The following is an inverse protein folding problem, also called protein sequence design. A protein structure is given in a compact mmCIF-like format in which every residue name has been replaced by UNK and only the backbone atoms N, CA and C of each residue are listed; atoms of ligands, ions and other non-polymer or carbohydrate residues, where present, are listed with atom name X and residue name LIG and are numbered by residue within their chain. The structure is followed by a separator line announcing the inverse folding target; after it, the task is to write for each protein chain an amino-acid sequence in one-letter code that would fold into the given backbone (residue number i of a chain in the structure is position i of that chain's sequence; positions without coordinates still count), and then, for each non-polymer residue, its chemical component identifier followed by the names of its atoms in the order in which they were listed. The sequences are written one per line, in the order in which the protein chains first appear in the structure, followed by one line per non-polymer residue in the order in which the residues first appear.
data_IF_254794349893
#
_entry.id   IF_254794349893
#
_cell.length_a   1.000
_cell.length_b   1.000
_cell.length_c   1.000
_cell.angle_alpha   90.00
_cell.angle_beta   90.00
_cell.angle_gamma   90.00
#
_symmetry.space_group_name_H-M   'P 1'
#
loop_
_entity.id
_entity.type
_entity.pdbx_description
1 polymer ?
#
# COMPACT_ATOMS: atom_id res chain seq x y z
N UNK A 1 -23.60 23.48 -67.31
CA UNK A 1 -22.40 23.73 -66.86
C UNK A 1 -22.61 23.13 -65.72
N UNK A 2 -22.14 21.63 -65.30
CA UNK A 2 -21.79 20.81 -64.27
C UNK A 2 -19.98 20.93 -64.26
N UNK A 3 -19.73 21.18 -63.15
CA UNK A 3 -17.87 20.79 -62.72
C UNK A 3 -17.40 19.68 -62.40
N UNK A 4 -16.24 19.43 -62.24
CA UNK A 4 -15.41 18.33 -62.52
C UNK A 4 -15.60 17.28 -61.16
N UNK A 5 -15.87 16.14 -60.99
CA UNK A 5 -15.71 15.15 -60.16
C UNK A 5 -14.26 14.45 -59.75
N UNK A 6 -13.71 14.60 -58.84
CA UNK A 6 -12.70 14.80 -58.09
C UNK A 6 -12.64 12.81 -57.63
N UNK A 7 -12.29 11.91 -57.54
CA UNK A 7 -11.47 10.76 -57.29
C UNK A 7 -9.96 10.28 -57.70
N UNK A 8 -9.49 10.43 -56.05
CA UNK A 8 -8.37 9.57 -56.16
C UNK A 8 -8.09 9.70 -54.63
N UNK A 9 -7.43 8.72 -53.87
CA UNK A 9 -6.83 7.23 -54.32
C UNK A 9 -6.12 6.71 -52.67
N UNK A 10 -6.38 5.77 -52.55
CA UNK A 10 -5.42 4.84 -51.28
C UNK A 10 -3.76 5.56 -51.21
N UNK A 11 -3.88 5.88 -49.54
CA UNK A 11 -2.62 5.27 -49.77
C UNK A 11 -2.26 4.59 -47.95
N UNK A 12 -1.43 3.52 -48.40
CA UNK A 12 -0.87 2.21 -46.97
C UNK A 12 -0.37 3.07 -46.73
N UNK A 13 0.27 2.22 -45.41
CA UNK A 13 1.35 2.81 -44.77
C UNK A 13 1.19 3.50 -43.34
N UNK A 14 1.78 2.94 -42.21
CA UNK A 14 2.71 1.50 -41.80
C UNK A 14 2.26 1.67 -40.27
N UNK A 15 2.10 0.20 -40.16
CA UNK A 15 1.65 -0.28 -38.84
C UNK A 15 3.05 -0.42 -37.74
N UNK A 16 3.64 0.10 -36.76
CA UNK A 16 4.40 -0.32 -35.81
C UNK A 16 4.09 -1.84 -35.01
N UNK A 17 4.50 -2.78 -35.59
CA UNK A 17 4.32 -3.73 -34.94
C UNK A 17 5.68 -3.70 -33.27
N UNK A 18 4.50 -3.78 -32.32
CA UNK A 18 5.06 -3.66 -31.15
C UNK A 18 5.20 -5.66 -31.04
N UNK A 19 7.02 -5.86 -30.92
CA UNK A 19 7.13 -7.16 -30.13
C UNK A 19 6.73 -7.47 -29.28
N UNK A 20 5.79 -8.37 -28.77
CA UNK A 20 5.29 -9.10 -27.44
C UNK A 20 6.35 -10.57 -27.09
N UNK A 21 7.47 -10.05 -26.56
CA UNK A 21 8.11 -11.27 -26.06
C UNK A 21 7.69 -12.29 -25.23
N UNK A 22 7.14 -13.03 -25.89
CA UNK A 22 6.64 -14.29 -25.10
C UNK A 22 7.28 -15.33 -25.01
N UNK A 23 8.04 -15.33 -23.89
CA UNK A 23 8.74 -16.67 -23.31
C UNK A 23 8.67 -17.78 -23.39
N UNK A 24 8.17 -18.51 -24.70
CA UNK A 24 7.43 -19.95 -24.89
C UNK A 24 9.00 -20.99 -24.43
N UNK A 25 8.56 -21.38 -22.85
CA UNK A 25 9.41 -22.99 -22.76
C UNK A 25 8.96 -23.84 -23.28
N UNK A 26 9.45 -24.34 -24.44
CA UNK A 26 8.98 -26.26 -25.41
C UNK A 26 10.01 -27.35 -24.11
N UNK A 27 8.84 -27.75 -23.28
CA UNK A 27 8.87 -28.70 -23.08
C UNK A 27 9.50 -30.23 -24.31
N UNK A 28 10.56 -30.43 -23.98
CA UNK A 28 11.40 -31.71 -24.53
C UNK A 28 11.31 -32.84 -24.09
N UNK A 29 10.61 -33.82 -24.76
CA UNK A 29 10.26 -35.23 -24.35
C UNK A 29 10.95 -36.11 -24.82
N UNK A 30 12.31 -36.43 -24.07
CA UNK A 30 13.46 -37.86 -24.47
C UNK A 30 13.01 -39.15 -24.13
N UNK A 31 12.42 -39.37 -25.21
CA UNK A 31 12.23 -41.12 -24.61
C UNK A 31 13.97 -41.94 -25.12
N UNK A 32 14.22 -42.22 -24.05
CA UNK A 32 15.26 -43.61 -24.30
C UNK A 32 15.10 -44.49 -23.62
N UNK A 33 15.06 -46.18 -24.14
CA UNK A 33 15.02 -46.94 -23.46
C UNK A 33 16.15 -47.96 -22.82
N UNK A 34 15.56 -48.46 -21.82
CA UNK A 34 16.47 -49.72 -21.38
C UNK A 34 18.06 -49.99 -21.12
N UNK A 35 18.25 -50.20 -19.51
CA UNK A 35 19.30 -51.09 -18.95
C UNK A 35 20.30 -50.23 -18.46
N UNK A 36 19.89 -51.33 -16.88
CA UNK A 36 19.96 -52.44 -16.54
C UNK A 36 21.36 -52.60 -15.32
N UNK A 37 20.91 -53.01 -14.19
CA UNK A 37 21.67 -53.18 -13.39
C UNK A 37 22.55 -52.05 -13.05
N UNK A 38 22.26 -51.28 -10.88
CA UNK A 38 23.62 -51.88 -10.11
C UNK A 38 23.03 -51.44 -8.50
N UNK A 39 22.68 -51.85 -7.74
CA UNK A 39 23.03 -51.10 -6.61
C UNK A 39 24.45 -50.38 -6.05
N UNK A 40 24.33 -49.05 -5.60
CA UNK A 40 25.14 -48.78 -4.58
C UNK A 40 24.34 -47.34 -4.21
N UNK A 41 24.60 -47.35 -2.45
CA UNK A 41 24.59 -46.57 -1.59
C UNK A 41 24.92 -44.69 -2.12
N UNK A 42 23.94 -43.61 -1.93
CA UNK A 42 24.24 -42.69 -1.91
C UNK A 42 23.07 -41.74 -1.04
N UNK A 43 23.56 -42.03 0.58
CA UNK A 43 23.12 -40.65 1.23
C UNK A 43 23.20 -39.45 0.76
N UNK A 44 21.96 -38.61 0.52
CA UNK A 44 22.17 -36.92 0.17
C UNK A 44 21.97 -36.70 1.26
N UNK A 45 22.67 -35.89 2.08
CA UNK A 45 22.75 -34.72 3.39
C UNK A 45 21.67 -33.60 2.83
N UNK A 46 20.76 -33.66 3.69
CA UNK A 46 19.47 -32.33 3.63
C UNK A 46 20.16 -31.41 4.50
N UNK A 47 20.56 -30.18 4.13
CA UNK A 47 21.47 -29.50 4.86
C UNK A 47 19.97 -28.98 5.99
N UNK A 48 19.90 -28.33 7.25
CA UNK A 48 18.58 -27.88 7.52
C UNK A 48 18.38 -26.71 7.17
N UNK A 49 17.50 -26.17 7.12
CA UNK A 49 16.66 -24.51 6.41
C UNK A 49 16.77 -23.79 7.87
N UNK A 50 17.42 -23.93 9.05
CA UNK A 50 16.72 -23.60 10.34
C UNK A 50 17.94 -22.42 10.51
N UNK A 51 18.99 -22.30 9.75
CA UNK A 51 20.17 -21.33 9.91
C UNK A 51 19.73 -19.90 9.48
N UNK A 52 18.68 -19.85 8.41
CA UNK A 52 18.26 -18.46 8.28
C UNK A 52 17.39 -17.87 8.58
N UNK A 53 16.54 -18.53 9.29
CA UNK A 53 15.56 -17.87 10.08
C UNK A 53 16.16 -17.10 11.63
N UNK A 54 17.31 -17.50 12.27
CA UNK A 54 17.64 -16.98 13.52
C UNK A 54 18.63 -15.70 12.71
N UNK A 55 19.10 -15.85 11.81
CA UNK A 55 20.10 -14.77 11.35
C UNK A 55 19.24 -13.03 10.63
N UNK A 56 17.47 -13.37 10.65
CA UNK A 56 16.93 -12.49 10.27
C UNK A 56 16.34 -11.82 12.15
N UNK A 57 15.85 -13.04 12.68
CA UNK A 57 15.23 -12.34 14.06
C UNK A 57 16.54 -11.90 15.02
N UNK A 58 17.86 -12.25 14.97
CA UNK A 58 18.81 -11.43 15.78
C UNK A 58 19.67 -9.63 14.91
N UNK A 59 19.37 -9.64 13.73
CA UNK A 59 19.27 -8.24 12.93
C UNK A 59 17.99 -7.80 13.27
N UNK A 60 16.82 -8.14 13.41
CA UNK A 60 15.56 -7.41 14.00
C UNK A 60 16.13 -6.73 15.61
N UNK A 61 16.81 -7.80 16.27
CA UNK A 61 16.63 -7.40 17.77
C UNK A 61 18.42 -6.41 18.02
N UNK A 62 19.04 -6.62 17.06
CA UNK A 62 19.89 -5.53 17.10
C UNK A 62 19.89 -4.22 16.37
N UNK A 63 18.95 -4.19 15.43
CA UNK A 63 18.05 -2.62 15.43
C UNK A 63 17.58 -1.97 16.80
N UNK A 64 17.22 -2.80 17.50
CA UNK A 64 15.86 -1.88 18.62
C UNK A 64 17.13 -1.04 19.73
N UNK A 65 18.59 -1.79 19.26
CA UNK A 65 19.79 -1.12 20.62
C UNK A 65 20.27 -0.09 19.96
N UNK A 66 20.25 1.25 18.89
CA UNK A 66 20.79 2.07 18.58
C UNK A 66 19.85 3.58 18.43
N UNK A 67 18.85 3.67 19.51
CA UNK A 67 17.78 4.88 19.49
C UNK A 67 18.65 6.49 19.46
N UNK A 68 19.06 6.93 18.35
CA UNK A 68 19.31 8.38 18.64
C UNK A 68 18.35 9.10 19.23
N UNK A 69 19.36 9.79 20.57
CA UNK A 69 17.91 10.40 21.39
C UNK A 69 17.55 11.28 20.55
N UNK A 70 16.00 11.62 20.75
CA UNK A 70 14.99 12.41 20.12
C UNK A 70 15.87 13.93 20.56
N UNK A 71 16.52 14.85 19.65
CA UNK A 71 17.00 16.16 19.71
C UNK A 71 15.75 16.99 19.81
N UNK A 72 15.65 17.52 21.04
CA UNK A 72 14.55 18.03 22.04
C UNK A 72 14.36 19.00 20.79
N UNK A 73 13.22 19.95 19.82
CA UNK A 73 13.14 21.10 19.32
C UNK A 73 11.82 21.21 20.29
N UNK A 74 13.23 22.83 21.00
CA UNK A 74 12.09 23.35 21.83
C UNK A 74 11.25 23.98 21.15
N UNK A 75 10.00 24.03 20.70
CA UNK A 75 9.08 24.78 20.11
C UNK A 75 9.48 26.48 21.49
N UNK A 76 9.75 27.17 21.64
CA UNK A 76 9.21 28.31 22.61
C UNK A 76 8.39 29.31 22.11
N UNK A 77 7.62 28.82 23.09
CA UNK A 77 5.68 29.58 23.12
C UNK A 77 6.56 31.08 23.52
N UNK A 78 5.82 32.18 23.43
CA UNK A 78 6.03 33.35 24.09
C UNK A 78 5.19 33.62 24.82
N UNK A 79 6.10 33.73 26.51
CA UNK A 79 5.68 33.62 27.72
C UNK A 79 5.07 35.44 28.02
N UNK A 80 3.79 35.26 27.80
CA UNK A 80 3.24 36.59 28.54
C UNK A 80 2.70 36.32 29.77
N UNK A 81 3.53 37.54 30.33
CA UNK A 81 3.56 37.89 31.56
C UNK A 81 2.17 37.74 32.56
N UNK A 82 2.30 37.33 33.50
CA UNK A 82 1.15 37.17 34.86
C UNK A 82 1.78 38.57 35.69
N UNK A 83 0.39 39.43 35.58
CA UNK A 83 0.37 40.10 36.77
C UNK A 83 -0.63 39.87 37.47
N UNK A 84 -0.95 39.66 38.92
CA UNK A 84 -1.84 39.29 40.03
C UNK A 84 -2.36 40.81 40.66
N UNK A 85 -3.73 40.85 40.26
CA UNK A 85 -4.36 41.90 41.56
C UNK A 85 -5.62 41.53 41.95
N UNK A 86 -5.52 41.01 43.25
CA UNK A 86 -6.99 40.56 43.39
C UNK A 86 -8.54 41.79 43.82
N UNK A 87 -9.77 41.09 43.89
CA UNK A 87 -10.85 41.74 44.18
C UNK A 87 -11.49 42.71 43.59
N UNK A 88 -12.80 42.36 43.03
CA UNK A 88 -14.00 42.80 43.35
C UNK A 88 -14.85 41.48 42.62
N UNK A 89 -15.74 41.58 43.86
CA UNK A 89 -17.17 41.21 43.78
C UNK A 89 -17.78 42.22 42.86
N UNK A 90 -18.79 41.22 41.62
CA UNK A 90 -20.10 41.87 41.15
C UNK A 90 -20.52 40.76 40.40
N UNK A 91 -21.86 40.43 40.61
CA UNK A 91 -22.48 39.47 39.98
C UNK A 91 -22.81 40.16 38.59
N UNK A 92 -22.92 39.24 37.58
CA UNK A 92 -23.57 39.47 36.06
C UNK A 92 -22.68 38.83 35.24
N UNK A 93 -23.99 38.28 34.38
CA UNK A 93 -24.39 37.61 32.96
C UNK A 93 -23.19 36.64 33.10
N UNK A 94 -24.31 35.51 32.40
CA UNK A 94 -24.05 34.11 31.69
C UNK A 94 -23.75 35.15 30.62
N UNK A 95 -22.56 35.12 30.21
CA UNK A 95 -21.75 35.56 28.94
C UNK A 95 -21.13 34.27 28.37
N UNK A 96 -22.75 34.25 27.17
CA UNK A 96 -22.43 32.97 26.07
C UNK A 96 -20.71 32.96 25.68
N UNK A 97 -19.99 32.73 25.78
CA UNK A 97 -18.55 32.35 25.36
C UNK A 97 -18.76 31.75 24.14
N UNK A 98 -18.64 32.84 23.55
CA UNK A 98 -18.84 32.36 21.45
C UNK A 98 -17.53 31.49 21.70
N UNK A 99 -17.54 30.36 20.75
CA UNK A 99 -16.43 29.31 20.69
C UNK A 99 -15.34 30.14 20.26
N UNK A 100 -13.99 30.12 20.19
CA UNK A 100 -13.34 31.00 18.77
C UNK A 100 -13.20 29.85 17.77
N UNK A 101 -13.11 30.47 16.46
CA UNK A 101 -13.18 29.79 15.64
C UNK A 101 -12.00 28.55 15.49
N UNK A 102 -12.57 27.46 14.64
CA UNK A 102 -11.20 26.92 14.31
C UNK A 102 -10.65 27.24 13.66
N UNK A 103 -9.36 26.46 14.14
CA UNK A 103 -7.77 27.69 12.93
C UNK A 103 -7.65 26.53 11.41
N UNK A 104 -7.22 27.51 10.71
CA UNK A 104 -7.68 26.92 9.41
C UNK A 104 -6.95 25.39 9.19
N UNK A 105 -7.53 25.09 8.09
CA UNK A 105 -6.66 23.72 8.12
C UNK A 105 -5.50 23.43 7.56
N UNK A 106 -4.30 22.95 7.40
CA UNK A 106 -3.19 22.65 7.48
C UNK A 106 -2.97 22.76 5.93
N UNK A 107 -2.39 23.25 4.95
CA UNK A 107 -1.66 23.25 3.57
C UNK A 107 -1.96 22.07 3.02
N UNK A 108 -1.76 20.76 3.95
CA UNK A 108 -1.68 19.55 3.05
C UNK A 108 -2.93 18.70 2.66
N UNK A 109 -3.73 19.46 3.24
CA UNK A 109 -5.07 18.87 3.75
C UNK A 109 -5.61 19.58 1.84
N UNK A 110 -5.43 20.34 1.45
CA UNK A 110 -5.55 20.99 0.50
C UNK A 110 -5.42 19.57 -0.89
N UNK A 111 -4.08 19.05 -0.47
CA UNK A 111 -3.28 17.78 -1.63
C UNK A 111 -4.26 17.08 -2.59
N UNK A 112 -4.62 17.09 -3.74
CA UNK A 112 -4.86 15.72 -4.54
C UNK A 112 -3.75 15.07 -4.87
N UNK A 113 -3.90 13.99 -4.14
CA UNK A 113 -3.18 12.45 -4.20
C UNK A 113 -3.68 11.33 -4.34
N UNK A 114 -2.67 10.54 -5.35
CA UNK A 114 -3.77 9.15 -5.60
C UNK A 114 -3.58 8.53 -4.70
N UNK A 115 -5.05 7.88 -4.59
CA UNK A 115 -5.60 6.56 -3.48
C UNK A 115 -5.25 5.69 -4.00
N UNK A 116 -4.23 4.59 -3.20
CA UNK A 116 -3.88 3.11 -3.11
C UNK A 116 -5.09 2.54 -1.88
N UNK A 117 -5.31 1.32 -2.13
CA UNK A 117 -5.02 0.32 -0.91
C UNK A 117 -4.39 -0.90 -0.84
N UNK A 118 -3.81 -0.74 0.15
CA UNK A 118 -2.65 -1.43 0.71
C UNK A 118 -3.43 -3.17 1.19
N UNK A 119 -3.11 -3.79 0.42
CA UNK A 119 -3.29 -5.48 0.92
C UNK A 119 -1.87 -6.45 1.37
N UNK A 120 -2.52 -6.91 2.34
CA UNK A 120 -1.59 -7.74 3.07
C UNK A 120 -2.11 -9.48 3.56
N UNK A 121 -1.53 -9.96 3.40
CA UNK A 121 -1.46 -11.69 4.16
C UNK A 121 -1.13 -11.78 5.11
N UNK A 122 -1.31 -12.93 6.19
CA UNK A 122 -1.15 -12.95 7.56
C UNK A 122 -0.34 -14.02 7.30
N UNK A 123 1.41 -14.18 8.12
CA UNK A 123 1.89 -15.72 7.87
C UNK A 123 0.99 -16.31 8.85
N UNK A 124 1.53 -17.50 8.92
CA UNK A 124 0.95 -18.73 9.99
C UNK A 124 0.45 -18.19 11.28
N UNK A 125 -0.32 -18.97 11.67
CA UNK A 125 -0.88 -18.77 12.99
C UNK A 125 -0.68 -18.21 14.43
N UNK A 126 1.34 -18.33 14.53
CA UNK A 126 2.41 -18.34 15.48
C UNK A 126 2.89 -17.14 15.50
N UNK A 127 2.42 -16.22 15.35
CA UNK A 127 3.39 -14.49 14.84
C UNK A 127 2.09 -13.46 15.21
N UNK A 128 2.46 -12.28 15.27
CA UNK A 128 1.60 -10.90 15.68
C UNK A 128 0.91 -10.53 14.26
N UNK A 129 0.74 -11.43 13.76
CA UNK A 129 -0.02 -10.54 12.24
C UNK A 129 -1.55 -10.79 12.87
N UNK A 130 -2.72 -10.22 12.63
CA UNK A 130 -3.94 -10.71 12.31
C UNK A 130 -4.99 -11.35 11.97
N UNK A 131 -4.11 -12.73 11.85
CA UNK A 131 -4.99 -14.20 11.71
C UNK A 131 -5.52 -14.45 10.39
N UNK A 132 -5.61 -12.54 9.73
CA UNK A 132 -6.86 -12.58 8.70
C UNK A 132 -6.46 -11.45 7.36
N UNK A 133 -6.41 -11.98 6.28
CA UNK A 133 -6.32 -11.24 5.22
C UNK A 133 -6.76 -10.38 5.39
N UNK A 134 -6.31 -8.76 4.96
CA UNK A 134 -6.82 -7.76 5.20
C UNK A 134 -6.51 -6.57 4.18
N UNK A 135 -7.00 -5.80 3.78
CA UNK A 135 -7.03 -4.44 2.35
C UNK A 135 -7.69 -3.39 3.19
N UNK A 136 -6.54 -2.37 2.94
CA UNK A 136 -7.32 -1.01 3.88
C UNK A 136 -6.66 0.17 2.72
N UNK A 137 -7.38 1.29 2.65
CA UNK A 137 -6.96 2.48 2.18
C UNK A 137 -6.12 3.16 2.14
N UNK A 138 -4.96 3.52 1.37
CA UNK A 138 -4.01 4.20 2.15
C UNK A 138 -3.68 5.64 1.24
N UNK A 139 -3.69 6.97 1.78
CA UNK A 139 -3.41 7.91 0.85
C UNK A 139 -1.92 8.60 1.15
N UNK A 140 -1.13 7.97 2.31
CA UNK A 140 0.20 8.41 2.53
C UNK A 140 1.05 7.53 2.06
N UNK A 141 1.30 7.25 1.08
CA UNK A 141 2.19 6.43 -0.16
C UNK A 141 2.80 7.67 -1.07
N UNK A 142 4.17 7.36 -1.06
CA UNK A 142 4.98 8.13 -2.54
C UNK A 142 5.79 7.22 -2.65
N UNK A 143 6.83 7.45 -4.06
CA UNK A 143 7.59 7.27 -4.70
C UNK A 143 9.08 8.12 -3.79
N UNK A 144 10.52 7.22 -3.63
CA UNK A 144 11.55 7.66 -2.60
C UNK A 144 12.27 7.68 -3.73
N UNK A 145 12.21 6.84 -4.54
CA UNK A 145 13.79 6.85 -5.19
C UNK A 145 13.66 5.24 -6.38
N UNK A 146 14.14 5.52 -7.35
CA UNK A 146 14.09 4.83 -8.50
C UNK A 146 14.82 3.94 -8.70
N UNK A 147 16.49 4.62 -8.92
CA UNK A 147 17.44 3.81 -9.06
C UNK A 147 18.67 4.05 -7.45
N UNK A 148 19.57 3.49 -6.93
CA UNK A 148 19.55 1.95 -7.40
C UNK A 148 18.41 0.88 -7.05
N UNK A 149 17.81 0.75 -5.83
CA UNK A 149 16.73 0.75 -5.63
C UNK A 149 15.46 1.45 -5.63
N UNK A 150 14.13 0.68 -6.56
CA UNK A 150 12.81 1.60 -6.77
C UNK A 150 12.51 1.62 -5.16
N UNK A 151 12.06 2.46 -4.40
CA UNK A 151 11.23 2.37 -2.83
C UNK A 151 10.32 3.45 -3.23
N UNK A 152 9.24 2.77 -2.58
CA UNK A 152 7.72 3.68 -1.87
C UNK A 152 8.16 4.02 0.01
N UNK A 153 8.04 5.38 0.31
CA UNK A 153 7.50 4.60 1.45
C UNK A 153 6.03 5.04 1.81
N UNK A 154 4.99 4.39 2.77
CA UNK A 154 3.98 4.14 3.05
C UNK A 154 3.68 4.17 4.40
N UNK A 155 2.70 5.16 4.78
CA UNK A 155 2.38 5.42 6.13
C UNK A 155 1.04 4.22 6.89
N UNK A 156 1.50 3.05 7.95
CA UNK A 156 0.87 2.25 7.97
C UNK A 156 0.02 2.70 9.11
N UNK A 157 -1.05 2.86 9.31
CA UNK A 157 -2.38 3.18 10.73
C UNK A 157 -2.07 2.08 11.59
N UNK A 158 -1.68 2.12 12.56
CA UNK A 158 -1.36 0.97 14.07
C UNK A 158 -2.36 -0.21 14.20
N UNK A 159 -3.45 0.47 13.90
CA UNK A 159 -4.44 0.23 14.29
C UNK A 159 -5.24 -0.76 13.75
N UNK A 160 -4.83 -1.37 13.01
CA UNK A 160 -5.34 -2.24 11.53
C UNK A 160 -4.73 -3.56 11.39
N UNK A 161 -5.61 -4.13 11.07
CA UNK A 161 -5.38 -5.79 10.65
C UNK A 161 -4.26 -5.83 9.60
N UNK A 162 -4.38 -4.98 8.24
CA UNK A 162 -3.49 -4.83 7.66
C UNK A 162 -1.64 -4.10 7.82
N UNK A 163 -1.70 -3.07 8.86
CA UNK A 163 -0.85 -2.59 9.27
C UNK A 163 0.18 -3.97 10.34
N UNK A 164 -0.57 -4.67 10.90
CA UNK A 164 -0.26 -5.72 11.52
C UNK A 164 0.13 -7.03 10.86
N UNK A 165 -0.52 -7.08 9.67
CA UNK A 165 0.30 -8.38 8.66
C UNK A 165 1.50 -7.83 8.03
N UNK A 166 1.29 -6.49 7.64
CA UNK A 166 2.75 -6.21 6.93
C UNK A 166 3.73 -5.58 7.94
N UNK A 167 3.87 -4.86 9.33
CA UNK A 167 5.09 -5.49 10.44
C UNK A 167 5.35 -6.87 9.96
N UNK A 168 4.36 -7.98 10.77
CA UNK A 168 4.78 -9.36 10.84
C UNK A 168 5.11 -10.28 10.05
N UNK A 169 4.86 -9.50 9.06
CA UNK A 169 5.29 -10.60 7.14
C UNK A 169 6.34 -9.73 6.54
N UNK A 170 6.83 -7.97 6.75
CA UNK A 170 7.61 -7.30 6.11
C UNK A 170 6.86 -7.09 4.89
N UNK A 171 6.25 -7.47 3.87
CA UNK A 171 4.74 -7.72 3.23
C UNK A 171 4.42 -6.98 3.17
N UNK A 172 3.48 -6.59 1.73
CA UNK A 172 2.24 -6.57 0.88
C UNK A 172 2.12 -6.29 -0.41
N UNK A 173 0.92 -5.55 -0.78
CA UNK A 173 0.97 -4.94 -1.98
C UNK A 173 0.15 -3.98 -1.94
N UNK A 174 0.49 -3.23 -2.72
CA UNK A 174 0.02 -1.55 -3.26
C UNK A 174 -0.61 -1.55 -4.46
N UNK A 175 -1.93 -1.27 -3.87
CA UNK A 175 -2.64 -1.48 -5.42
C UNK A 175 -3.38 0.05 -5.87
N UNK A 176 -3.08 0.75 -7.34
CA UNK A 176 -3.30 2.11 -7.25
C UNK A 176 -5.13 1.39 -7.70
N UNK A 177 -5.46 2.79 -7.25
CA UNK A 177 -7.04 2.73 -7.53
C UNK A 177 -7.55 3.59 -8.83
N UNK A 178 -8.66 3.25 -9.52
CA UNK A 178 -9.32 3.57 -10.51
C UNK A 178 -10.69 4.51 -9.97
N UNK A 179 -11.12 5.37 -10.49
CA UNK A 179 -12.06 6.21 -10.14
C UNK A 179 -13.53 5.79 -9.55
N UNK A 180 -13.81 4.15 -10.60
CA UNK A 180 -15.02 3.77 -9.80
C UNK A 180 -14.71 2.86 -8.79
N UNK A 181 -13.65 2.87 -8.23
CA UNK A 181 -13.49 2.36 -7.00
C UNK A 181 -13.85 3.05 -5.79
N UNK A 182 -14.13 4.72 -5.67
CA UNK A 182 -14.16 5.50 -4.67
C UNK A 182 -15.63 4.86 -3.48
N UNK A 183 -16.70 4.36 -4.69
CA UNK A 183 -17.30 3.84 -3.54
C UNK A 183 -17.02 3.02 -2.27
N UNK A 184 -15.38 2.29 -2.45
CA UNK A 184 -14.55 1.60 -1.47
C UNK A 184 -13.87 1.72 -0.33
N UNK A 185 -13.92 3.42 -0.58
CA UNK A 185 -13.63 4.28 0.94
C UNK A 185 -14.19 4.09 1.99
N UNK A 186 -15.51 3.94 2.03
CA UNK A 186 -15.90 3.53 3.57
C UNK A 186 -15.49 2.14 3.79
N UNK A 187 -16.03 0.99 2.94
CA UNK A 187 -15.55 -0.09 3.51
C UNK A 187 -14.19 -0.50 3.70
N UNK A 188 -12.92 0.19 2.53
CA UNK A 188 -12.29 -0.62 3.08
C UNK A 188 -10.81 0.87 3.76
N UNK A 189 -11.48 2.27 4.19
CA UNK A 189 -11.22 3.27 5.05
C UNK A 189 -11.54 3.24 5.73
N UNK A 190 -13.11 3.34 6.18
CA UNK A 190 -13.71 3.68 7.52
C UNK A 190 -14.45 2.41 8.26
N UNK A 191 -14.15 1.00 7.79
CA UNK A 191 -14.52 -0.23 8.45
C UNK A 191 -13.47 -1.01 8.88
N UNK A 192 -13.20 -1.69 10.35
CA UNK A 192 -12.00 -2.26 10.72
C UNK A 192 -12.55 -3.58 9.99
N UNK A 193 -11.46 -4.58 9.71
CA UNK A 193 -11.40 -5.76 9.08
C UNK A 193 -12.28 -7.12 10.57
N UNK A 194 -12.15 -6.30 11.53
CA UNK A 194 -12.54 -6.88 12.71
C UNK A 194 -14.59 -6.80 12.94
N UNK A 195 -14.91 -5.80 12.09
CA UNK A 195 -16.27 -5.41 11.73
C UNK A 195 -17.02 -6.06 10.89
N UNK A 196 -16.39 -6.49 9.83
CA UNK A 196 -17.19 -7.15 8.39
C UNK A 196 -15.71 -8.31 7.64
N UNK A 197 -16.55 -9.22 6.99
CA UNK A 197 -15.30 -9.25 5.82
C UNK A 197 -15.96 -8.68 4.78
N UNK A 198 -14.09 -7.76 4.55
CA UNK A 198 -14.26 -6.75 3.59
C UNK A 198 -14.20 -7.89 1.78
N UNK A 199 -13.96 -8.76 2.66
CA UNK A 199 -13.78 -9.55 0.80
C UNK A 199 -15.03 -10.27 0.54
N UNK A 200 -15.80 -10.27 1.13
CA UNK A 200 -16.70 -10.75 1.08
C UNK A 200 -17.76 -9.71 0.50
N UNK A 201 -17.82 -8.63 1.74
CA UNK A 201 -18.71 -7.63 0.60
C UNK A 201 -17.66 -6.81 -0.36
N UNK A 202 -16.88 -6.80 -0.80
CA UNK A 202 -16.40 -6.42 -2.17
C UNK A 202 -17.20 -7.43 -2.99
N UNK A 203 -17.64 -8.47 -2.84
CA UNK A 203 -18.21 -9.54 -3.99
C UNK A 203 -19.30 -9.01 -3.93
N UNK A 204 -19.98 -9.12 -2.81
CA UNK A 204 -21.93 -9.00 -2.74
C UNK A 204 -22.43 -7.84 -3.03
N UNK A 205 -21.50 -6.34 -2.29
CA UNK A 205 -21.91 -5.41 -2.24
C UNK A 205 -21.64 -4.51 -3.37
N UNK A 206 -20.32 -4.64 -4.01
CA UNK A 206 -20.21 -4.04 -5.07
C UNK A 206 -19.42 -4.98 -6.15
N UNK A 207 -19.83 -6.23 -6.35
CA UNK A 207 -19.68 -6.67 -7.28
C UNK A 207 -18.14 -7.05 -7.79
N UNK A 208 -17.08 -6.62 -6.95
CA UNK A 208 -15.52 -6.54 -7.09
C UNK A 208 -15.07 -7.73 -7.09
N UNK A 209 -14.35 -8.05 -8.30
CA UNK A 209 -13.54 -9.76 -8.24
C UNK A 209 -12.37 -9.46 -7.58
N UNK A 210 -11.98 -10.76 -6.69
CA UNK A 210 -10.94 -10.30 -6.08
C UNK A 210 -9.65 -11.24 -6.18
N UNK A 211 -8.86 -11.32 -6.74
CA UNK A 211 -7.63 -12.35 -7.17
C UNK A 211 -6.17 -12.29 -6.48
N UNK A 212 -5.62 -13.13 -6.71
CA UNK A 212 -4.07 -13.20 -5.63
C UNK A 212 -3.37 -12.46 -6.63
N UNK A 213 -2.51 -12.28 -6.21
CA UNK A 213 -1.47 -11.51 -6.77
C UNK A 213 0.07 -11.40 -5.63
N UNK A 214 1.19 -11.94 -6.25
CA UNK A 214 2.36 -12.46 -4.92
C UNK A 214 2.25 -12.87 -3.81
N UNK A 215 1.13 -13.44 -3.21
CA UNK A 215 1.10 -14.25 -2.74
C UNK A 215 -0.56 -13.36 -1.36
N UNK A 216 -1.07 -12.41 -2.56
CA UNK A 216 -1.80 -11.60 -1.40
C UNK A 216 -3.12 -11.72 -2.37
N UNK A 217 -4.38 -11.75 -1.62
CA UNK A 217 -5.56 -10.98 -2.08
C UNK A 217 -5.55 -9.49 -2.41
N UNK A 218 -6.23 -9.25 -3.72
CA UNK A 218 -6.37 -7.82 -4.32
C UNK A 218 -7.17 -7.72 -5.00
N UNK A 219 -7.80 -6.24 -5.38
CA UNK A 219 -9.02 -6.15 -6.04
C UNK A 219 -8.51 -6.73 -7.54
N UNK A 220 -9.31 -7.27 -8.60
CA UNK A 220 -8.82 -7.36 -9.44
C UNK A 220 -8.72 -6.88 -10.76
N UNK A 221 -9.44 -5.49 -10.70
CA UNK A 221 -9.80 -4.44 -11.62
C UNK A 221 -9.15 -3.29 -11.58
N UNK A 222 -7.53 -2.55 -10.80
CA UNK A 222 -7.16 -1.90 -10.06
C UNK A 222 -5.98 -1.75 -11.68
N UNK A 223 -5.34 0.36 -11.23
CA UNK A 223 -4.53 0.54 -12.38
C UNK A 223 -3.22 -0.52 -12.56
N UNK A 224 -2.50 -1.13 -11.09
CA UNK A 224 -1.43 -0.98 -11.15
C UNK A 224 -1.69 -1.71 -9.66
N UNK A 225 -0.42 -2.67 -9.61
CA UNK A 225 0.07 -3.26 -8.23
C UNK A 225 1.27 -3.50 -7.79
N UNK A 226 1.93 -3.13 -7.20
CA UNK A 226 3.62 -3.30 -6.65
C UNK A 226 3.60 -4.28 -5.28
N UNK A 227 4.33 -4.88 -5.57
CA UNK A 227 4.98 -5.67 -4.44
C UNK A 227 5.85 -5.05 -3.54
N UNK A 228 5.44 -4.86 -2.02
CA UNK A 228 6.35 -3.99 -1.45
C UNK A 228 7.22 -5.24 -0.30
N UNK A 229 7.90 -4.74 -0.21
CA UNK A 229 9.16 -5.15 1.20
C UNK A 229 9.38 -4.21 1.98
N UNK A 230 9.26 -4.07 3.19
CA UNK A 230 9.76 -3.29 4.15
C UNK A 230 11.20 -3.33 3.88
N UNK A 231 12.11 -1.96 4.29
CA UNK A 231 13.32 -2.08 4.32
C UNK A 231 13.46 -1.53 6.04
N UNK A 232 12.72 -0.57 6.25
CA UNK A 232 13.17 0.33 7.50
C UNK A 232 11.62 0.50 7.77
N UNK A 233 11.62 1.02 9.14
CA UNK A 233 10.23 1.37 9.88
C UNK A 233 10.77 2.77 10.98
N UNK A 234 9.62 3.67 10.66
CA UNK A 234 10.04 4.68 11.99
C UNK A 234 8.33 5.28 12.47
N UNK A 235 8.69 5.16 13.68
CA UNK A 235 7.52 5.74 14.64
C UNK A 235 6.90 7.25 14.54
N UNK A 236 5.61 7.10 13.77
CA UNK A 236 5.23 9.09 13.43
C UNK A 236 3.97 9.06 14.20
N UNK A 237 3.81 8.60 15.49
CA UNK A 237 2.84 9.04 16.30
C UNK A 237 1.68 7.44 16.20
N UNK A 238 0.69 8.22 15.87
CA UNK A 238 -0.47 6.86 15.09
C UNK A 238 -0.13 6.20 13.85
N UNK A 239 0.96 6.33 13.50
CA UNK A 239 1.49 5.44 11.85
C UNK A 239 2.41 5.31 12.38
N UNK A 240 3.04 4.29 11.78
CA UNK A 240 4.44 3.64 11.06
C UNK A 240 4.48 4.38 9.72
N UNK A 241 6.01 4.70 9.79
CA UNK A 241 6.09 5.30 8.29
C UNK A 241 7.13 3.68 7.69
N UNK A 242 6.88 3.29 6.74
CA UNK A 242 7.35 2.24 6.15
C UNK A 242 8.22 2.39 4.92
N UNK A 243 9.13 2.94 4.72
CA UNK A 243 10.53 2.25 3.63
C UNK A 243 10.35 1.41 2.69
N UNK A 244 9.63 0.91 1.85
CA UNK A 244 9.52 -0.38 0.92
C UNK A 244 10.44 -0.29 -0.41
N UNK A 245 11.10 -1.44 -0.46
CA UNK A 245 11.41 -1.41 -1.67
C UNK A 245 10.53 -2.01 -2.57
N UNK A 246 10.31 -1.93 -3.56
CA UNK A 246 9.64 -2.36 -5.08
C UNK A 246 9.89 -3.34 -5.49
N UNK A 247 9.36 -4.85 -5.24
CA UNK A 247 9.57 -5.96 -5.75
C UNK A 247 8.82 -6.10 -7.25
N UNK A 248 8.29 -7.10 -7.55
CA UNK A 248 7.35 -7.04 -8.78
C UNK A 248 6.68 -6.14 -8.69
N UNK A 249 5.70 -5.70 -10.23
CA UNK A 249 4.71 -4.66 -10.13
C UNK A 249 3.97 -4.89 -11.53
N UNK A 250 3.20 -4.38 -11.93
CA UNK A 250 2.40 -4.24 -12.85
C UNK A 250 1.00 -3.52 -13.06
N UNK A 251 1.21 -2.85 -14.60
CA UNK A 251 0.18 -2.00 -14.61
C UNK A 251 -0.43 -2.65 -15.70
N UNK A 252 -2.03 -2.18 -15.11
CA UNK A 252 -3.36 -2.27 -16.32
C UNK A 252 -3.49 -1.76 -17.07
N UNK A 253 -3.74 -1.96 -18.69
CA UNK A 253 -4.57 -1.72 -19.38
C UNK A 253 -6.43 -1.52 -18.87
N UNK A 254 -6.91 -0.68 -19.30
CA UNK A 254 -8.44 -0.70 -18.72
C UNK A 254 -9.07 0.78 -18.57
N UNK A 255 -10.30 0.83 -19.19
CA UNK A 255 -11.13 1.71 -18.65
C UNK A 255 -10.87 2.19 -17.36
N UNK A 256 -11.10 3.73 -17.31
CA UNK A 256 -11.27 4.35 -16.02
C UNK A 256 -10.09 5.05 -15.32
N UNK A 257 -10.22 6.86 -15.41
CA UNK A 257 -9.36 7.18 -14.67
C UNK A 257 -8.63 6.85 -13.16
N UNK A 258 -6.95 7.12 -13.21
CA UNK A 258 -6.67 7.16 -11.20
C UNK A 258 -7.48 8.12 -10.47
N UNK A 259 -7.49 7.53 -9.15
CA UNK A 259 -8.69 7.67 -7.97
C UNK A 259 -7.89 8.61 -8.25
N UNK A 260 -8.02 10.08 -7.35
CA UNK A 260 -7.35 10.60 -6.35
C UNK A 260 -7.89 11.48 -5.32
N UNK A 261 -7.64 12.12 -4.51
CA UNK A 261 -8.29 12.00 -3.20
C UNK A 261 -9.45 13.70 -3.49
N UNK A 262 -9.07 14.19 -4.55
CA UNK A 262 -9.79 15.59 -5.24
C UNK A 262 -11.36 14.81 -5.79
N UNK A 263 -11.18 13.32 -5.95
CA UNK A 263 -12.33 13.18 -6.43
C UNK A 263 -13.16 12.39 -5.34
N UNK A 264 -13.03 12.36 -4.31
CA UNK A 264 -13.54 11.53 -3.21
C UNK A 264 -14.82 12.81 -2.65
N UNK A 265 -16.00 12.24 -2.06
CA UNK A 265 -16.99 13.24 -1.53
C UNK A 265 -16.31 13.97 -0.41
N UNK A 266 -16.32 15.23 -1.01
CA UNK A 266 -15.78 16.42 0.78
C UNK A 266 -16.69 15.70 1.82
N UNK A 267 -16.56 15.89 2.90
CA UNK A 267 -16.95 15.58 4.52
C UNK A 267 -17.77 16.65 4.28
N UNK A 268 -19.00 16.50 4.44
CA UNK A 268 -19.85 17.35 4.49
C UNK A 268 -20.31 17.68 5.87
#
# INVERSE_FOLDING_TARGET
MPGPVMSFALGLGLGVGVRVHVASRRREKKRTRRGGRSSRDAAVDAVPSARVDDALRRASLMAMRRRPTPRNYRVTAPTAALESSSDAADADADAETTPAPPPPPPPYASLSVPVYSLATAPTSPAGDSAGVASMNITTYACPVTIKPSRRMAVALYTHTATARNMLATGRGVLQVLRKRHAPLVELLGKRSAHDCDKMKALRDDFGIAVVERYGVRTIADVAGVMELKIVSIEHAGDHHLALCDVGEYESFEGDGEVLYTGDLPKAS
#
